data_IF_577533841910
#
_entry.id   IF_577533841910
#
_cell.length_a   1.000
_cell.length_b   1.000
_cell.length_c   1.000
_cell.angle_alpha   90.00
_cell.angle_beta   90.00
_cell.angle_gamma   90.00
#
_symmetry.space_group_name_H-M   'P 1'
#
loop_
_entity.id
_entity.type
_entity.pdbx_description
1 polymer ?
#
# COMPACT_ATOMS: atom_id res chain seq x y z
N UNK A 1 -2.39 -13.44 40.25
CA UNK A 1 -1.63 -15.54 39.83
C UNK A 1 -1.00 -14.85 39.02
N UNK A 2 1.02 -15.19 39.61
CA UNK A 2 2.02 -14.96 38.62
C UNK A 2 1.82 -16.45 37.46
N UNK A 3 1.78 -15.77 36.52
CA UNK A 3 2.10 -16.78 35.40
C UNK A 3 3.64 -17.46 34.86
N UNK A 4 3.35 -18.52 35.58
CA UNK A 4 4.72 -19.69 35.48
C UNK A 4 5.42 -19.54 34.03
N UNK A 5 6.53 -19.43 33.92
CA UNK A 5 7.34 -19.35 32.87
C UNK A 5 7.87 -20.68 32.66
N UNK A 6 7.91 -21.30 31.88
CA UNK A 6 8.33 -22.64 31.75
C UNK A 6 9.86 -22.55 31.12
N UNK A 7 10.84 -23.26 31.61
CA UNK A 7 12.01 -23.96 31.85
C UNK A 7 12.64 -24.36 30.49
N UNK A 8 13.90 -23.91 29.96
CA UNK A 8 14.85 -24.44 28.94
C UNK A 8 14.24 -26.12 28.70
N UNK A 9 14.28 -27.05 29.79
CA UNK A 9 13.88 -28.27 29.07
C UNK A 9 12.63 -28.10 28.67
N UNK A 10 11.52 -28.44 30.00
CA UNK A 10 10.55 -28.24 29.47
C UNK A 10 9.85 -28.01 28.15
N UNK A 11 10.54 -26.52 27.52
CA UNK A 11 10.26 -26.42 26.14
C UNK A 11 10.93 -27.20 25.18
N UNK A 12 11.76 -27.96 25.40
CA UNK A 12 12.51 -28.45 24.28
C UNK A 12 11.77 -29.93 24.21
N UNK A 13 11.50 -30.61 25.52
CA UNK A 13 10.75 -31.68 25.33
C UNK A 13 9.72 -31.55 24.90
N UNK A 14 8.65 -30.46 25.39
CA UNK A 14 7.44 -29.93 24.34
C UNK A 14 7.36 -30.10 23.01
N UNK A 15 8.81 -29.09 22.07
CA UNK A 15 8.85 -29.47 20.86
C UNK A 15 9.32 -30.53 20.43
N UNK A 16 9.96 -31.94 21.19
CA UNK A 16 10.30 -33.06 20.98
C UNK A 16 9.02 -33.36 20.89
N UNK A 17 8.09 -33.65 21.47
CA UNK A 17 6.53 -34.51 21.83
C UNK A 17 5.45 -33.71 20.85
N UNK A 18 6.02 -32.94 20.03
CA UNK A 18 4.97 -31.93 19.26
C UNK A 18 5.82 -31.20 18.09
N UNK A 19 5.98 -32.16 17.08
CA UNK A 19 6.84 -31.65 15.91
C UNK A 19 6.49 -31.01 15.05
N UNK A 20 5.28 -30.55 14.96
CA UNK A 20 4.07 -29.94 13.92
C UNK A 20 3.80 -28.41 14.59
N UNK A 21 3.66 -28.06 15.90
CA UNK A 21 3.34 -27.06 16.34
C UNK A 21 4.25 -26.04 17.56
N UNK A 22 4.75 -26.02 16.34
CA UNK A 22 6.55 -25.32 16.95
C UNK A 22 6.52 -23.80 16.79
N UNK A 23 5.53 -22.75 16.55
CA UNK A 23 5.36 -21.48 16.57
C UNK A 23 5.59 -21.20 17.93
N UNK A 24 6.02 -19.42 17.69
CA UNK A 24 5.72 -18.65 19.29
C UNK A 24 4.76 -18.94 20.10
N UNK A 25 3.38 -18.95 18.96
CA UNK A 25 2.04 -18.62 19.55
C UNK A 25 1.61 -20.40 20.27
N UNK A 26 2.03 -21.37 19.65
CA UNK A 26 1.56 -22.76 19.95
C UNK A 26 2.24 -23.11 21.60
N UNK A 27 3.72 -22.69 21.65
CA UNK A 27 4.21 -22.93 22.88
C UNK A 27 3.82 -21.71 23.62
N UNK A 28 3.65 -20.84 23.85
CA UNK A 28 2.91 -19.79 24.60
C UNK A 28 1.42 -19.97 24.75
N UNK A 29 0.87 -21.28 24.00
CA UNK A 29 -0.65 -21.32 24.19
C UNK A 29 -0.31 -22.88 25.33
N UNK A 30 0.58 -23.72 25.02
CA UNK A 30 0.51 -24.71 25.81
C UNK A 30 1.44 -24.58 27.05
N UNK A 31 1.86 -23.50 27.44
CA UNK A 31 2.66 -22.93 28.86
C UNK A 31 1.17 -22.19 29.65
N UNK A 32 0.32 -21.74 28.56
CA UNK A 32 -0.37 -20.67 29.54
C UNK A 32 -0.13 -19.49 29.21
N UNK A 33 1.07 -19.15 28.97
CA UNK A 33 2.05 -17.63 28.94
C UNK A 33 1.06 -16.39 27.79
N UNK A 34 0.45 -15.23 29.08
CA UNK A 34 -0.29 -14.71 28.66
C UNK A 34 0.80 -12.99 28.77
N UNK A 35 -0.25 -12.01 28.17
CA UNK A 35 0.13 -10.64 28.81
C UNK A 35 1.54 -10.63 28.63
N UNK A 36 2.43 -9.83 29.41
CA UNK A 36 3.79 -9.14 29.97
C UNK A 36 4.79 -10.60 29.79
N UNK A 37 4.19 -11.69 30.37
CA UNK A 37 5.28 -12.68 30.72
C UNK A 37 5.41 -13.48 28.89
N UNK A 38 4.97 -13.15 28.15
CA UNK A 38 5.53 -13.33 26.62
C UNK A 38 6.96 -12.43 26.56
N UNK A 39 7.25 -11.99 27.35
CA UNK A 39 8.23 -10.70 27.03
C UNK A 39 9.90 -11.90 27.37
N UNK A 40 9.50 -12.72 28.62
CA UNK A 40 10.52 -13.48 29.08
C UNK A 40 10.42 -14.72 28.60
N UNK A 41 9.29 -15.73 27.90
CA UNK A 41 9.08 -16.10 26.74
C UNK A 41 10.07 -15.95 25.49
N UNK A 42 9.66 -14.81 25.17
CA UNK A 42 10.93 -14.63 23.93
C UNK A 42 11.92 -14.50 24.27
N UNK A 43 12.65 -14.29 25.48
CA UNK A 43 14.13 -14.14 25.46
C UNK A 43 14.35 -15.67 25.94
N UNK A 44 13.74 -16.41 26.98
CA UNK A 44 14.01 -18.11 26.56
C UNK A 44 14.13 -18.63 25.73
N UNK A 45 13.27 -18.31 24.10
CA UNK A 45 12.95 -18.92 22.99
C UNK A 45 14.51 -18.62 22.35
N UNK A 46 14.55 -16.98 22.73
CA UNK A 46 16.22 -16.45 22.20
C UNK A 46 17.50 -17.09 22.66
N UNK A 47 17.38 -17.12 23.31
CA UNK A 47 18.87 -17.97 24.47
C UNK A 47 18.74 -19.42 24.12
N UNK A 48 17.73 -20.15 23.69
CA UNK A 48 17.53 -21.57 23.36
C UNK A 48 18.08 -21.76 21.82
N UNK A 49 17.62 -20.33 21.14
CA UNK A 49 18.46 -20.47 19.53
C UNK A 49 19.26 -19.97 19.15
N UNK A 50 19.89 -19.25 20.41
CA UNK A 50 21.73 -18.73 20.01
C UNK A 50 22.20 -20.00 20.71
N UNK A 51 21.93 -20.97 21.79
CA UNK A 51 22.25 -22.13 22.30
C UNK A 51 22.36 -23.25 21.26
N UNK A 52 21.95 -22.76 19.73
CA UNK A 52 22.10 -23.86 19.16
C UNK A 52 20.61 -25.41 18.89
N UNK A 53 19.99 -25.60 20.63
CA UNK A 53 19.04 -26.25 20.68
C UNK A 53 17.84 -25.91 20.23
N UNK A 54 17.63 -24.58 19.21
CA UNK A 54 16.35 -24.14 18.60
C UNK A 54 16.82 -24.38 17.58
N UNK A 55 17.04 -24.86 16.28
CA UNK A 55 16.83 -24.35 15.27
C UNK A 55 15.52 -23.70 14.83
N UNK A 56 15.74 -22.57 14.28
CA UNK A 56 14.79 -21.50 13.58
C UNK A 56 13.94 -22.74 12.48
N UNK A 57 12.94 -23.15 12.65
CA UNK A 57 12.49 -23.68 11.70
C UNK A 57 12.95 -22.10 10.46
N UNK A 58 13.49 -22.12 9.54
CA UNK A 58 13.62 -21.67 8.62
C UNK A 58 12.54 -22.15 7.83
N UNK A 59 11.19 -21.07 7.23
CA UNK A 59 10.46 -20.91 6.39
C UNK A 59 10.64 -22.18 5.53
N UNK A 60 10.47 -23.60 5.28
CA UNK A 60 11.05 -24.50 4.38
C UNK A 60 12.46 -23.75 3.86
N UNK A 61 13.29 -25.32 3.79
CA UNK A 61 15.13 -24.60 3.26
C UNK A 61 13.82 -25.21 1.39
N UNK A 62 14.39 -23.59 1.08
CA UNK A 62 13.17 -23.45 -0.41
C UNK A 62 14.46 -23.32 -0.98
N UNK A 63 14.78 -24.51 -2.25
CA UNK A 63 15.92 -24.09 -2.70
C UNK A 63 16.03 -23.34 -3.60
N UNK A 64 16.68 -22.31 -3.59
CA UNK A 64 17.28 -20.82 -3.95
C UNK A 64 16.89 -21.16 -5.61
N UNK A 65 17.05 -21.79 -5.64
CA UNK A 65 17.12 -22.13 -7.03
C UNK A 65 15.41 -22.86 -7.87
N UNK A 66 14.71 -22.72 -6.95
CA UNK A 66 13.15 -23.06 -7.65
C UNK A 66 12.21 -21.68 -6.84
N UNK A 67 11.47 -21.34 -7.77
CA UNK A 67 10.22 -20.57 -7.55
C UNK A 67 9.22 -21.39 -6.28
N UNK A 68 8.95 -20.31 -5.04
CA UNK A 68 7.46 -20.96 -4.64
C UNK A 68 6.21 -21.29 -4.97
N UNK A 69 5.75 -22.26 -4.89
CA UNK A 69 4.16 -22.82 -5.12
C UNK A 69 3.33 -21.66 -5.52
N UNK A 70 3.36 -20.49 -5.00
CA UNK A 70 2.85 -18.90 -5.19
C UNK A 70 3.84 -18.19 -5.26
N UNK A 71 3.02 -17.12 -6.64
CA UNK A 71 4.17 -15.91 -6.34
C UNK A 71 4.06 -15.44 -7.96
N UNK A 72 4.57 -14.02 -7.47
CA UNK A 72 3.99 -12.62 -8.08
C UNK A 72 4.89 -12.67 -9.30
N UNK A 73 3.91 -12.82 -10.29
CA UNK A 73 4.57 -13.03 -11.67
C UNK A 73 4.47 -11.55 -12.60
N UNK A 74 4.97 -11.13 -13.46
CA UNK A 74 4.74 -10.39 -14.40
C UNK A 74 4.50 -10.72 -16.21
N UNK A 75 3.56 -10.40 -16.60
CA UNK A 75 2.89 -10.42 -18.16
C UNK A 75 4.22 -10.38 -18.78
N UNK A 76 4.68 -11.25 -19.72
CA UNK A 76 5.81 -11.04 -20.82
C UNK A 76 4.89 -10.92 -22.28
N UNK A 77 3.56 -10.92 -22.48
CA UNK A 77 2.89 -11.55 -23.32
C UNK A 77 2.81 -12.59 -24.20
N UNK A 78 1.76 -12.86 -25.11
CA UNK A 78 1.79 -13.92 -25.72
C UNK A 78 3.11 -14.01 -27.17
N UNK A 79 3.45 -15.17 -27.07
CA UNK A 79 4.42 -15.46 -28.34
C UNK A 79 3.63 -15.43 -29.81
N UNK A 80 4.39 -15.93 -30.64
CA UNK A 80 4.12 -16.20 -31.88
C UNK A 80 2.83 -17.06 -32.14
N UNK A 81 2.66 -18.50 -30.97
CA UNK A 81 1.98 -19.15 -31.33
C UNK A 81 0.45 -19.13 -30.28
N UNK A 82 0.60 -17.87 -29.93
CA UNK A 82 -0.55 -17.53 -29.11
C UNK A 82 -0.37 -17.30 -27.71
N UNK A 83 0.74 -18.22 -27.27
CA UNK A 83 0.94 -18.78 -25.62
C UNK A 83 1.13 -17.62 -24.61
N UNK A 84 0.75 -17.38 -23.68
CA UNK A 84 0.75 -16.13 -22.76
C UNK A 84 2.16 -16.95 -21.61
N UNK A 85 3.16 -15.84 -21.91
CA UNK A 85 4.08 -16.35 -20.64
C UNK A 85 4.22 -14.90 -19.76
N UNK A 86 4.66 -15.49 -18.09
CA UNK A 86 5.03 -14.62 -17.13
C UNK A 86 6.44 -14.55 -16.43
N UNK A 87 7.38 -14.27 -15.83
CA UNK A 87 8.15 -14.14 -15.67
C UNK A 87 8.19 -13.49 -13.97
N UNK A 88 8.93 -14.19 -13.21
CA UNK A 88 8.70 -13.77 -11.35
C UNK A 88 9.22 -12.71 -11.23
N UNK A 89 9.11 -11.95 -10.37
CA UNK A 89 9.21 -10.71 -10.28
C UNK A 89 10.58 -10.35 -9.26
N UNK A 90 10.61 -11.81 -8.49
CA UNK A 90 12.07 -11.65 -7.61
C UNK A 90 12.61 -12.68 -7.79
N UNK A 91 13.91 -13.21 -7.97
CA UNK A 91 14.48 -14.14 -8.56
C UNK A 91 15.89 -14.45 -7.78
N UNK A 92 16.05 -14.82 -6.96
CA UNK A 92 17.10 -14.90 -6.15
C UNK A 92 17.88 -16.90 -6.42
N UNK A 93 17.73 -17.01 -7.27
CA UNK A 93 18.69 -18.63 -7.85
C UNK A 93 19.77 -18.15 -9.12
N UNK A 94 20.40 -19.19 -8.77
CA UNK A 94 21.86 -18.86 -9.69
C UNK A 94 21.44 -19.24 -11.56
N UNK A 95 21.02 -18.02 -12.00
CA UNK A 95 20.42 -18.87 -13.67
C UNK A 95 19.27 -17.72 -13.99
N UNK A 96 19.22 -17.36 -14.98
CA UNK A 96 18.24 -16.77 -15.78
C UNK A 96 16.43 -16.93 -14.86
N UNK A 97 15.56 -15.78 -14.89
CA UNK A 97 14.77 -16.25 -14.06
C UNK A 97 13.75 -16.66 -15.15
N UNK A 98 13.36 -17.87 -14.26
CA UNK A 98 13.08 -19.00 -15.06
C UNK A 98 11.37 -18.82 -15.64
N UNK A 99 10.79 -18.87 -17.08
CA UNK A 99 9.52 -18.94 -17.71
C UNK A 99 8.76 -19.60 -17.34
N UNK A 100 7.12 -18.69 -17.24
CA UNK A 100 6.07 -19.19 -16.66
C UNK A 100 5.14 -19.49 -17.91
N UNK A 101 4.69 -20.57 -18.29
CA UNK A 101 3.21 -20.61 -19.38
C UNK A 101 2.12 -19.87 -18.11
N UNK A 102 1.46 -19.80 -18.97
CA UNK A 102 -0.11 -19.03 -18.08
C UNK A 102 -0.95 -20.11 -18.98
N UNK A 103 -1.78 -20.95 -17.91
CA UNK A 103 -2.60 -21.58 -18.11
C UNK A 103 -4.03 -20.90 -18.02
N UNK A 104 -5.06 -20.20 -18.45
CA UNK A 104 -6.13 -19.00 -18.89
C UNK A 104 -7.19 -20.14 -18.60
N UNK A 105 -8.30 -19.60 -17.60
CA UNK A 105 -9.59 -20.25 -17.77
C UNK A 105 -11.02 -19.55 -18.28
N UNK A 106 -11.69 -20.23 -18.46
CA UNK A 106 -13.04 -19.74 -19.17
C UNK A 106 -13.89 -18.66 -17.61
N UNK A 107 -13.52 -17.33 -17.52
CA UNK A 107 -14.17 -16.30 -17.22
C UNK A 107 -12.86 -15.81 -16.24
N UNK A 108 -11.52 -16.46 -16.49
CA UNK A 108 -10.63 -15.35 -15.66
C UNK A 108 -10.39 -13.83 -16.97
N UNK A 109 -10.02 -12.85 -15.94
CA UNK A 109 -9.66 -11.52 -16.60
C UNK A 109 -8.85 -11.12 -17.72
N UNK A 110 -8.70 -11.03 -18.58
CA UNK A 110 -8.02 -10.57 -19.87
C UNK A 110 -6.92 -9.93 -19.30
N UNK A 111 -5.59 -10.96 -19.27
CA UNK A 111 -3.99 -10.47 -19.31
C UNK A 111 -3.44 -9.79 -20.51
N UNK A 112 -2.55 -8.46 -19.95
CA UNK A 112 -1.90 -7.65 -20.85
C UNK A 112 -0.02 -8.25 -20.62
N UNK A 113 0.15 -7.50 -21.63
CA UNK A 113 2.05 -7.37 -21.40
C UNK A 113 2.25 -6.46 -20.29
N UNK A 114 3.00 -6.53 -18.76
CA UNK A 114 3.38 -5.88 -17.93
C UNK A 114 2.28 -6.30 -17.20
N UNK A 115 1.24 -6.83 -16.85
CA UNK A 115 0.58 -7.41 -15.85
C UNK A 115 1.10 -7.91 -14.63
N UNK A 116 0.72 -7.12 -13.61
CA UNK A 116 1.18 -8.22 -12.09
C UNK A 116 0.13 -8.92 -11.94
N UNK A 117 0.58 -10.30 -11.35
CA UNK A 117 -0.38 -11.18 -11.22
C UNK A 117 0.23 -12.05 -9.92
N UNK A 118 -0.78 -12.52 -9.23
CA UNK A 118 -0.46 -13.71 -8.32
C UNK A 118 -1.00 -15.13 -8.71
N UNK A 119 0.12 -15.53 -9.12
CA UNK A 119 -0.45 -17.33 -9.96
C UNK A 119 0.28 -18.32 -8.73
N UNK A 120 -0.58 -19.43 -9.00
CA UNK A 120 -0.10 -20.73 -8.37
C UNK A 120 0.40 -21.58 -10.07
N UNK A 121 2.13 -21.89 -8.93
CA UNK A 121 2.96 -22.47 -9.98
C UNK A 121 3.45 -24.09 -9.44
N UNK A 122 3.20 -24.70 -10.75
CA UNK A 122 3.00 -26.44 -11.05
C UNK A 122 4.59 -26.04 -12.13
N UNK A 123 5.63 -26.77 -11.04
CA UNK A 123 6.75 -27.45 -11.91
C UNK A 123 6.64 -28.20 -13.27
N UNK A 124 7.57 -28.47 -14.25
CA UNK A 124 7.23 -29.11 -15.45
C UNK A 124 8.79 -28.91 -15.90
N UNK A 125 8.63 -30.43 -16.97
CA UNK A 125 10.32 -30.63 -17.35
C UNK A 125 9.34 -30.83 -18.80
N UNK A 126 9.93 -29.31 -18.98
CA UNK A 126 9.44 -28.66 -20.55
C UNK A 126 10.95 -27.59 -21.14
N UNK A 127 11.18 -27.97 -22.39
CA UNK A 127 12.14 -26.96 -22.83
C UNK A 127 12.29 -25.74 -23.13
N UNK A 128 11.16 -25.20 -23.01
CA UNK A 128 10.56 -23.85 -23.69
C UNK A 128 9.99 -22.97 -21.99
N UNK A 129 9.71 -23.88 -21.11
CA UNK A 129 9.48 -23.21 -19.80
C UNK A 129 9.57 -24.29 -18.69
N UNK A 130 9.67 -23.28 -17.47
CA UNK A 130 9.77 -24.26 -16.35
C UNK A 130 8.88 -24.88 -15.54
N UNK A 131 7.93 -23.94 -15.49
CA UNK A 131 6.65 -23.86 -14.53
C UNK A 131 5.36 -23.37 -15.30
N UNK A 132 4.34 -23.80 -15.32
CA UNK A 132 3.05 -23.57 -15.47
C UNK A 132 2.61 -22.61 -14.29
N UNK A 133 1.90 -21.62 -14.43
CA UNK A 133 1.42 -20.71 -14.22
C UNK A 133 -0.53 -20.48 -13.84
N UNK A 134 -1.09 -20.55 -13.19
CA UNK A 134 -2.19 -20.37 -13.02
C UNK A 134 -2.88 -19.24 -12.08
N UNK A 135 -3.94 -18.10 -12.67
CA UNK A 135 -3.87 -17.23 -12.60
C UNK A 135 -4.88 -17.51 -11.08
N UNK A 136 -4.56 -16.74 -10.08
CA UNK A 136 -5.65 -16.81 -8.61
C UNK A 136 -5.90 -15.10 -8.94
N UNK A 137 -4.86 -14.16 -8.96
CA UNK A 137 -5.81 -12.48 -9.50
C UNK A 137 -4.68 -11.66 -10.21
N UNK A 138 -5.05 -10.49 -10.68
CA UNK A 138 -4.54 -9.64 -10.92
C UNK A 138 -4.27 -8.69 -10.22
N UNK A 139 -2.62 -8.59 -10.09
CA UNK A 139 -2.14 -7.33 -8.98
C UNK A 139 -2.32 -5.73 -9.30
N UNK A 140 -2.61 -4.61 -8.83
CA UNK A 140 -2.74 -3.72 -9.88
C UNK A 140 -4.01 -3.07 -10.43
N UNK A 141 -4.97 -3.98 -10.82
CA UNK A 141 -5.94 -3.37 -10.83
C UNK A 141 -7.19 -3.46 -9.38
N UNK A 142 -7.17 -2.11 -8.72
CA UNK A 142 -8.08 -1.53 -8.13
C UNK A 142 -9.36 -1.84 -8.64
N UNK A 143 -10.12 -2.95 -8.05
CA UNK A 143 -11.78 -2.55 -8.36
C UNK A 143 -12.06 -1.31 -8.05
N UNK A 144 -12.59 -0.57 -9.34
CA UNK A 144 -13.50 0.54 -9.49
C UNK A 144 -13.66 0.75 -8.04
N UNK A 145 -13.97 1.46 -7.34
CA UNK A 145 -14.93 1.54 -5.55
C UNK A 145 -15.89 2.72 -6.81
N UNK A 146 -16.94 2.76 -6.83
CA UNK A 146 -18.27 3.42 -7.28
C UNK A 146 -18.92 3.71 -6.02
N UNK A 147 -18.80 5.07 -6.24
CA UNK A 147 -20.04 5.76 -5.30
C UNK A 147 -21.43 5.95 -5.63
N UNK A 148 -22.56 5.92 -4.91
CA UNK A 148 -23.59 6.51 -5.42
C UNK A 148 -24.40 6.34 -3.97
N UNK A 149 -26.33 6.53 -4.32
CA UNK A 149 -27.10 6.85 -3.29
C UNK A 149 -27.59 5.26 -3.32
N UNK A 150 -27.71 4.87 -2.33
CA UNK A 150 -28.21 3.15 -2.26
C UNK A 150 -29.76 4.18 -1.75
N UNK A 151 -30.66 3.37 -2.61
CA UNK A 151 -31.94 3.39 -2.66
C UNK A 151 -32.32 1.64 -2.62
N UNK A 152 -33.42 1.26 -1.32
CA UNK A 152 -33.90 0.07 -0.58
C UNK A 152 -35.19 -0.08 -1.84
N UNK A 153 -35.21 -1.74 -2.45
CA UNK A 153 -36.25 -1.88 -2.88
C UNK A 153 -36.62 -3.34 -2.52
N UNK A 154 -37.94 -3.54 -3.40
CA UNK A 154 -38.62 -4.93 -2.79
C UNK A 154 -37.67 -6.38 -3.08
N UNK A 155 -37.24 -6.17 -3.99
CA UNK A 155 -36.10 -7.10 -4.31
C UNK A 155 -34.27 -7.37 -3.56
N UNK A 156 -34.39 -6.38 -3.11
CA UNK A 156 -32.88 -5.75 -2.66
C UNK A 156 -33.00 -4.52 -3.06
N UNK A 157 -31.58 -3.92 -2.81
CA UNK A 157 -31.22 -2.60 -3.30
C UNK A 157 -30.50 -2.54 -4.83
N UNK A 158 -30.36 -1.15 -5.03
CA UNK A 158 -29.70 -0.35 -6.22
C UNK A 158 -28.77 0.51 -5.46
N UNK A 159 -27.96 0.49 -5.95
CA UNK A 159 -27.21 1.99 -5.99
C UNK A 159 -27.17 2.80 -7.26
N UNK A 160 -27.83 3.95 -7.22
CA UNK A 160 -27.60 5.03 -7.89
C UNK A 160 -26.80 5.82 -8.54
N UNK A 161 -26.42 6.61 -9.36
CA UNK A 161 -25.45 7.30 -9.47
C UNK A 161 -25.52 8.73 -8.76
N UNK A 162 -24.71 9.51 -8.04
CA UNK A 162 -24.80 10.83 -7.67
C UNK A 162 -24.93 11.76 -8.78
N UNK A 163 -24.32 11.44 -10.02
CA UNK A 163 -24.09 12.45 -11.08
C UNK A 163 -25.42 12.56 -11.98
N UNK A 164 -26.18 13.44 -12.79
CA UNK A 164 -27.31 12.93 -13.47
C UNK A 164 -26.95 12.73 -15.04
N UNK A 165 -25.62 12.88 -15.24
CA UNK A 165 -24.92 12.27 -16.67
C UNK A 165 -24.61 11.20 -16.57
N UNK A 166 -24.74 10.44 -15.53
CA UNK A 166 -24.35 8.68 -15.35
C UNK A 166 -25.35 8.21 -15.34
N UNK A 167 -25.66 7.36 -16.33
CA UNK A 167 -27.57 6.46 -16.07
C UNK A 167 -26.78 5.13 -15.58
N UNK A 168 -25.44 4.67 -14.86
CA UNK A 168 -25.12 3.03 -14.71
C UNK A 168 -25.87 3.10 -13.40
N UNK A 169 -26.82 2.78 -13.19
CA UNK A 169 -27.19 1.97 -11.60
C UNK A 169 -26.89 0.80 -11.79
N UNK A 170 -26.28 0.63 -10.28
CA UNK A 170 -26.34 -1.04 -9.97
C UNK A 170 -27.48 -1.81 -8.99
N UNK A 171 -27.16 -3.11 -9.27
CA UNK A 171 -27.90 -4.23 -8.30
C UNK A 171 -27.35 -4.35 -7.19
N UNK A 172 -27.30 -4.27 -6.03
CA UNK A 172 -27.11 -4.86 -4.64
C UNK A 172 -28.19 -6.16 -4.37
N UNK A 173 -27.26 -7.36 -4.21
CA UNK A 173 -28.43 -8.22 -4.09
C UNK A 173 -28.40 -8.59 -1.98
N UNK A 174 -29.65 -9.21 -2.36
CA UNK A 174 -29.87 -9.12 -0.86
C UNK A 174 -28.78 -10.11 0.24
N UNK A 175 -27.95 -9.63 1.37
CA UNK A 175 -27.15 -9.82 1.91
C UNK A 175 -25.60 -8.96 1.68
N UNK A 176 -25.60 -8.10 0.19
CA UNK A 176 -24.68 -7.14 0.06
C UNK A 176 -24.66 -5.61 0.08
N UNK A 177 -25.54 -5.40 0.86
CA UNK A 177 -25.84 -4.07 1.14
C UNK A 177 -25.00 -3.58 2.04
N UNK A 178 -24.55 -4.53 3.16
CA UNK A 178 -23.63 -3.73 4.45
C UNK A 178 -24.63 -3.05 5.34
N UNK A 179 -25.75 -3.31 5.67
CA UNK A 179 -26.43 -2.61 6.48
C UNK A 179 -26.92 -1.62 5.77
N UNK A 180 -26.77 -0.98 4.78
CA UNK A 180 -26.51 0.24 4.26
C UNK A 180 -28.63 0.62 4.07
N UNK A 181 -28.69 2.04 4.68
CA UNK A 181 -29.55 2.55 4.58
C UNK A 181 -30.93 3.33 3.38
N UNK A 182 -31.82 3.30 3.15
CA UNK A 182 -32.02 4.00 2.09
C UNK A 182 -31.65 5.38 1.98
N UNK A 183 -31.03 6.11 0.93
CA UNK A 183 -30.80 7.58 0.70
C UNK A 183 -29.37 7.58 1.65
N UNK A 184 -28.52 6.97 1.63
CA UNK A 184 -27.31 6.78 2.24
C UNK A 184 -26.30 6.90 1.26
N UNK A 185 -25.57 7.58 0.79
CA UNK A 185 -23.78 7.65 0.48
C UNK A 185 -23.51 6.51 0.65
N UNK A 186 -23.48 5.47 -0.46
CA UNK A 186 -22.22 4.06 -0.28
C UNK A 186 -21.24 4.13 -1.28
N UNK A 187 -19.90 3.28 -0.92
CA UNK A 187 -19.00 2.85 -1.41
C UNK A 187 -19.35 1.48 -1.46
N UNK A 188 -19.01 1.34 -3.33
CA UNK A 188 -19.44 -0.47 -3.31
C UNK A 188 -18.56 -0.51 -4.23
N UNK A 189 -17.99 -1.78 -4.62
CA UNK A 189 -17.21 -2.91 -5.79
C UNK A 189 -18.45 -3.59 -6.43
N UNK A 190 -17.94 -3.63 -8.20
CA UNK A 190 -18.95 -4.62 -8.71
C UNK A 190 -18.62 -6.35 -7.95
N UNK A 191 -19.82 -6.54 -7.69
CA UNK A 191 -19.47 -8.11 -7.42
C UNK A 191 -20.11 -8.32 -8.88
N UNK A 192 -19.67 -9.72 -9.19
CA UNK A 192 -20.07 -10.76 -10.03
C UNK A 192 -18.98 -10.61 -11.82
N UNK A 193 -19.70 -11.05 -12.95
CA UNK A 193 -18.87 -11.00 -14.06
C UNK A 193 -18.71 -9.95 -14.61
N UNK A 194 -18.19 -9.01 -15.46
CA UNK A 194 -17.76 -8.53 -16.20
C UNK A 194 -18.76 -8.63 -17.70
N UNK A 195 -19.90 -7.64 -18.00
CA UNK A 195 -20.56 -7.49 -19.08
C UNK A 195 -21.48 -8.49 -19.25
N UNK A 196 -22.67 -9.10 -18.23
CA UNK A 196 -23.46 -9.82 -18.82
C UNK A 196 -24.73 -8.76 -19.38
N UNK A 197 -25.55 -9.27 -19.88
CA UNK A 197 -26.45 -8.33 -20.54
C UNK A 197 -27.50 -7.64 -18.92
N UNK A 198 -28.13 -6.74 -18.61
CA UNK A 198 -28.42 -6.21 -17.59
C UNK A 198 -27.74 -5.07 -17.25
N UNK A 199 -28.37 -5.13 -15.70
CA UNK A 199 -27.49 -3.76 -14.43
C UNK A 199 -26.43 -4.73 -13.74
N UNK A 200 -24.99 -4.26 -13.89
CA UNK A 200 -23.88 -4.43 -13.01
C UNK A 200 -24.51 -5.08 -11.52
N UNK A 201 -23.85 -5.77 -11.17
CA UNK A 201 -24.07 -6.24 -9.72
C UNK A 201 -23.13 -5.52 -8.69
N UNK A 202 -23.62 -5.30 -7.76
CA UNK A 202 -22.42 -4.44 -6.67
C UNK A 202 -22.79 -4.93 -5.14
N UNK A 203 -21.64 -5.20 -4.56
CA UNK A 203 -21.33 -5.54 -3.13
C UNK A 203 -21.25 -4.22 -2.34
N UNK A 204 -21.91 -3.10 -1.71
CA UNK A 204 -21.38 -2.05 -0.68
C UNK A 204 -20.69 -2.42 0.46
N UNK A 205 -19.55 -1.79 -0.02
CA UNK A 205 -18.43 -1.73 0.91
C UNK A 205 -18.10 -1.10 2.40
N UNK A 206 -18.49 -0.11 2.47
CA UNK A 206 -18.50 1.16 3.79
C UNK A 206 -20.12 1.90 3.07
N UNK A 207 -20.27 2.14 4.00
CA UNK A 207 -21.70 3.22 4.75
C UNK A 207 -21.02 4.82 4.71
N UNK A 208 -20.90 5.85 3.97
CA UNK A 208 -20.36 6.53 4.19
C UNK A 208 -21.77 8.35 4.84
N UNK A 209 -22.73 7.35 4.71
CA UNK A 209 -24.29 8.07 5.69
C UNK A 209 -24.72 8.96 4.58
N UNK A 210 -25.31 10.24 5.64
CA UNK A 210 -26.16 11.00 4.94
C UNK A 210 -25.39 12.16 3.98
N UNK A 211 -25.99 11.96 2.49
CA UNK A 211 -25.01 12.87 1.76
C UNK A 211 -25.02 14.16 1.62
N UNK A 212 -25.82 14.72 2.22
CA UNK A 212 -25.77 16.60 2.64
C UNK A 212 -24.90 16.98 3.52
N UNK A 213 -24.29 16.05 4.63
CA UNK A 213 -23.09 16.26 5.73
C UNK A 213 -22.00 16.73 4.89
N UNK A 214 -20.92 17.63 5.29
CA UNK A 214 -19.80 18.26 4.62
C UNK A 214 -18.95 17.49 3.93
N UNK A 215 -18.54 16.13 5.00
CA UNK A 215 -17.83 14.85 4.57
C UNK A 215 -18.04 13.76 2.99
N UNK A 216 -19.78 14.11 3.00
CA UNK A 216 -20.05 13.57 1.68
C UNK A 216 -20.38 14.34 0.57
N UNK A 217 -20.31 15.41 1.05
CA UNK A 217 -20.44 16.65 0.10
C UNK A 217 -18.52 16.74 -0.84
N UNK A 218 -17.44 16.27 -0.11
CA UNK A 218 -16.41 16.29 -0.65
C UNK A 218 -15.76 14.65 -1.19
N UNK A 219 -16.58 13.51 -0.34
CA UNK A 219 -16.61 12.26 -1.03
C UNK A 219 -17.07 12.45 -2.41
N UNK A 220 -18.16 13.12 -3.11
CA UNK A 220 -19.13 13.19 -4.16
C UNK A 220 -17.95 14.11 -4.98
N UNK A 221 -17.56 15.05 -4.71
CA UNK A 221 -16.90 15.90 -5.29
C UNK A 221 -15.47 15.31 -5.93
N UNK A 222 -14.39 14.69 -5.35
CA UNK A 222 -13.68 13.99 -5.36
C UNK A 222 -13.92 12.59 -6.70
N UNK A 223 -15.20 12.08 -6.36
CA UNK A 223 -15.28 10.79 -7.64
C UNK A 223 -15.64 11.66 -8.54
N UNK A 224 -17.18 12.64 -8.84
CA UNK A 224 -17.10 13.23 -9.89
C UNK A 224 -16.58 14.40 -11.04
N UNK A 225 -14.97 14.38 -10.19
CA UNK A 225 -14.11 15.18 -10.63
C UNK A 225 -12.94 14.07 -11.26
N UNK A 226 -12.87 12.72 -10.41
CA UNK A 226 -11.83 11.76 -10.81
C UNK A 226 -10.63 12.70 -10.20
N UNK A 227 -11.18 13.17 -9.07
CA UNK A 227 -9.58 13.51 -7.97
C UNK A 227 -9.11 12.52 -7.66
N UNK A 228 -7.57 11.64 -7.91
CA UNK A 228 -7.06 10.82 -7.31
C UNK A 228 -6.54 10.96 -5.97
N UNK A 229 -7.38 10.22 -5.40
CA UNK A 229 -7.44 10.25 -3.96
C UNK A 229 -6.65 8.85 -3.22
N UNK A 230 -6.56 7.74 -4.02
CA UNK A 230 -5.00 7.11 -3.65
C UNK A 230 -4.06 6.82 -4.47
N UNK A 231 -2.93 6.74 -3.74
CA UNK A 231 -1.56 6.25 -4.28
C UNK A 231 -1.53 4.94 -4.63
N UNK A 232 -1.00 5.02 -6.03
CA UNK A 232 -0.18 3.08 -6.13
C UNK A 232 0.56 3.26 -5.40
N UNK A 233 0.68 1.10 -5.13
CA UNK A 233 1.98 0.42 -4.13
C UNK A 233 3.20 1.02 -4.06
N UNK A 234 3.26 1.48 -5.95
CA UNK A 234 4.90 1.40 -6.19
C UNK A 234 5.09 2.57 -5.69
N UNK A 235 4.42 3.93 -6.17
CA UNK A 235 4.70 4.87 -5.30
C UNK A 235 4.79 5.11 -3.70
N UNK A 236 4.08 4.47 -3.09
CA UNK A 236 4.18 4.47 -1.39
C UNK A 236 5.36 3.64 -1.04
N UNK A 237 6.13 2.38 -2.40
CA UNK A 237 6.97 1.79 -1.94
C UNK A 237 8.31 2.73 -2.31
N UNK A 238 7.95 3.35 -3.20
CA UNK A 238 9.22 4.36 -3.21
C UNK A 238 9.70 5.13 -1.84
N UNK A 239 8.59 5.85 -2.22
CA UNK A 239 8.42 7.09 -0.26
C UNK A 239 8.60 6.29 0.89
N UNK A 240 8.67 4.87 1.09
CA UNK A 240 8.54 4.43 2.35
C UNK A 240 10.63 4.16 2.53
N UNK A 241 10.81 3.90 1.16
CA UNK A 241 12.42 3.97 0.87
C UNK A 241 13.34 4.51 1.09
N UNK A 242 12.66 6.27 1.50
CA UNK A 242 13.42 7.24 1.00
C UNK A 242 13.79 7.25 2.15
N UNK A 243 15.44 8.26 2.40
CA UNK A 243 16.20 8.31 3.71
C UNK A 243 16.35 10.29 3.67
N UNK A 244 16.46 10.21 4.79
CA UNK A 244 16.62 12.22 5.21
C UNK A 244 18.23 12.17 4.51
N UNK A 245 17.85 13.69 3.63
CA UNK A 245 18.99 14.12 2.81
C UNK A 245 20.06 14.55 3.82
N UNK A 246 21.54 14.19 3.13
CA UNK A 246 22.33 14.74 3.97
C UNK A 246 23.27 15.75 3.29
N UNK A 247 24.17 16.48 4.51
CA UNK A 247 24.75 17.58 3.70
C UNK A 247 25.40 17.40 2.62
N UNK A 248 25.48 16.10 2.10
CA UNK A 248 26.80 15.94 0.89
C UNK A 248 26.70 17.00 0.05
N UNK A 249 28.01 17.87 -0.15
CA UNK A 249 27.97 19.15 -1.22
C UNK A 249 26.97 20.45 -0.99
N UNK A 250 26.11 20.70 0.26
CA UNK A 250 25.54 21.73 0.66
C UNK A 250 26.04 22.66 1.40
N UNK A 251 25.61 23.97 1.71
CA UNK A 251 26.29 24.48 2.17
C UNK A 251 25.05 24.82 3.65
N UNK A 252 26.23 24.51 5.15
CA UNK A 252 25.49 24.39 6.38
C UNK A 252 25.05 25.74 6.93
N UNK A 253 24.11 25.78 7.18
CA UNK A 253 23.18 27.28 7.58
C UNK A 253 22.69 27.27 8.38
N UNK A 254 22.83 26.05 9.53
CA UNK A 254 22.11 26.07 10.37
C UNK A 254 22.07 26.79 11.67
N UNK A 255 23.25 27.63 11.73
CA UNK A 255 23.06 29.21 12.26
C UNK A 255 22.20 29.62 12.28
N UNK A 256 21.54 29.97 10.94
CA UNK A 256 20.44 30.92 10.18
C UNK A 256 19.10 30.56 11.17
N UNK A 257 18.59 31.77 12.02
CA UNK A 257 17.83 31.66 12.96
C UNK A 257 16.43 31.82 11.96
N UNK A 258 16.32 30.72 11.09
CA UNK A 258 15.15 30.17 9.94
C UNK A 258 14.16 30.14 11.10
N UNK A 259 12.43 31.08 10.29
CA UNK A 259 11.06 30.63 10.82
C UNK A 259 10.79 29.96 9.96
N UNK A 260 9.51 29.40 10.22
CA UNK A 260 8.41 29.73 9.44
C UNK A 260 7.13 29.96 9.98
N UNK A 261 6.52 30.77 8.84
CA UNK A 261 5.07 31.53 9.51
C UNK A 261 3.58 30.69 8.86
N UNK A 262 3.35 29.27 9.62
CA UNK A 262 1.85 28.78 9.21
C UNK A 262 0.98 28.69 9.93
N UNK A 263 -0.18 28.43 9.57
CA UNK A 263 -1.65 28.20 10.27
C UNK A 263 -0.77 27.09 11.69
N UNK A 264 -2.24 27.16 12.62
CA UNK A 264 -1.70 25.80 13.97
C UNK A 264 -2.20 24.62 13.41
N UNK A 265 -2.47 24.51 11.93
CA UNK A 265 -2.92 23.45 11.77
C UNK A 265 -2.30 22.74 10.76
N UNK A 266 -1.52 23.71 10.05
CA UNK A 266 -0.56 23.01 8.96
C UNK A 266 0.69 22.32 9.20
N UNK A 267 0.59 20.80 8.52
CA UNK A 267 1.59 19.71 8.53
C UNK A 267 2.94 19.77 7.72
N UNK A 268 2.41 20.30 6.62
CA UNK A 268 3.77 20.58 5.83
C UNK A 268 4.19 22.31 5.88
N UNK A 269 5.41 22.18 6.06
CA UNK A 269 6.06 23.58 5.94
C UNK A 269 6.91 23.16 4.86
N UNK A 270 6.69 24.32 3.79
CA UNK A 270 7.34 24.33 2.42
C UNK A 270 8.57 25.37 2.44
N UNK A 271 7.93 26.16 3.21
CA UNK A 271 9.12 27.90 3.31
C UNK A 271 9.50 27.92 4.47
N UNK A 272 10.87 28.44 4.62
CA UNK A 272 11.39 29.23 6.26
C UNK A 272 11.99 30.73 5.95
N UNK A 273 11.83 31.20 6.40
CA UNK A 273 12.80 32.88 6.27
C UNK A 273 13.21 33.26 7.25
N UNK A 274 14.55 34.32 6.68
CA UNK A 274 15.08 34.82 7.66
C UNK A 274 15.72 36.33 7.31
N UNK A 275 15.71 37.10 7.64
CA UNK A 275 16.42 38.52 7.35
C UNK A 275 17.12 39.74 8.63
N UNK A 276 18.09 40.09 7.74
CA UNK A 276 19.15 40.78 8.63
C UNK A 276 19.91 42.18 7.63
N UNK A 277 20.27 42.70 8.34
CA UNK A 277 20.63 43.83 7.89
C UNK A 277 21.83 43.81 7.28
N UNK A 278 22.04 44.69 6.12
CA UNK A 278 23.22 44.31 4.98
C UNK A 278 24.17 44.67 5.63
N UNK A 279 25.15 44.16 5.67
CA UNK A 279 26.63 44.86 6.45
C UNK A 279 27.64 45.54 5.12
N UNK A 280 27.08 44.92 4.03
CA UNK A 280 27.50 45.79 2.84
C UNK A 280 27.79 47.59 2.69
N UNK A 281 28.64 47.94 2.59
CA UNK A 281 28.97 49.60 2.84
C UNK A 281 28.72 50.20 1.37
N UNK A 282 28.18 49.33 0.55
CA UNK A 282 27.90 49.87 -0.77
C UNK A 282 26.60 49.92 -0.32
N UNK A 283 25.61 49.54 0.18
CA UNK A 283 24.10 49.36 0.34
C UNK A 283 23.65 49.67 2.09
N UNK A 284 23.39 50.99 2.16
CA UNK A 284 23.42 52.16 3.44
C UNK A 284 21.69 51.41 4.03
N UNK A 285 21.38 51.15 4.81
CA UNK A 285 20.28 50.78 5.08
C UNK A 285 19.51 49.66 4.23
N UNK A 286 20.44 48.96 3.49
CA UNK A 286 19.98 47.65 3.16
C UNK A 286 19.39 46.20 4.01
N UNK A 287 18.88 45.70 3.34
CA UNK A 287 18.33 43.94 4.52
C UNK A 287 18.34 42.83 3.33
N UNK A 288 19.28 41.69 3.82
CA UNK A 288 19.37 40.61 3.08
C UNK A 288 18.30 39.55 3.54
N UNK A 289 17.07 38.98 2.74
CA UNK A 289 16.13 38.19 2.81
C UNK A 289 16.32 36.61 2.60
N UNK A 290 16.58 35.78 3.76
CA UNK A 290 16.33 34.26 3.26
C UNK A 290 15.09 33.58 3.13
N UNK A 291 15.07 32.86 1.98
CA UNK A 291 13.62 32.40 1.81
C UNK A 291 14.21 30.81 1.65
N UNK A 292 14.53 29.68 2.76
CA UNK A 292 14.37 28.11 2.19
C UNK A 292 13.60 27.88 2.37
N UNK A 293 13.77 27.20 0.71
CA UNK A 293 12.24 26.01 0.01
C UNK A 293 13.28 24.68 0.20
N UNK A 294 11.44 23.84 0.89
CA UNK A 294 11.46 22.09 1.01
C UNK A 294 11.86 22.08 -0.61
N UNK A 295 13.40 20.94 -0.31
CA UNK A 295 13.82 20.60 -1.40
C UNK A 295 13.53 19.43 -2.03
N UNK A 296 11.94 19.40 -2.61
CA UNK A 296 11.30 18.10 -2.91
C UNK A 296 11.52 17.75 -4.31
N UNK A 297 12.52 18.42 -4.93
CA UNK A 297 13.36 17.61 -6.18
C UNK A 297 14.31 17.37 -5.85
N UNK A 298 15.27 17.00 -4.43
CA UNK A 298 16.37 16.19 -3.98
C UNK A 298 15.39 14.74 -3.98
N UNK A 299 14.06 14.38 -3.35
CA UNK A 299 13.68 12.99 -3.61
C UNK A 299 13.06 12.58 -4.56
N UNK A 300 11.87 13.49 -5.52
CA UNK A 300 11.44 13.29 -6.40
C UNK A 300 12.02 13.39 -8.14
N UNK A 301 12.80 12.41 -8.04
CA UNK A 301 13.59 12.46 -9.72
C UNK A 301 12.85 12.23 -10.69
N UNK A 302 13.28 12.89 -12.01
CA UNK A 302 12.44 12.35 -13.28
C UNK A 302 12.48 11.28 -13.42
N UNK A 303 11.32 10.51 -13.88
CA UNK A 303 10.58 9.18 -14.66
C UNK A 303 10.54 8.32 -13.13
N UNK A 304 10.61 8.75 -11.87
CA UNK A 304 10.35 8.08 -10.78
C UNK A 304 8.94 7.34 -11.07
N UNK A 305 8.35 6.82 -9.48
CA UNK A 305 6.65 6.70 -9.77
C UNK A 305 6.58 7.76 -9.34
N UNK A 306 6.81 8.60 -8.14
CA UNK A 306 6.73 9.60 -7.60
C UNK A 306 6.44 10.66 -8.23
N UNK A 307 7.23 10.77 -9.29
CA UNK A 307 7.39 12.07 -10.53
C UNK A 307 6.20 11.96 -11.36
N UNK A 308 5.85 10.01 -11.78
CA UNK A 308 4.89 10.55 -12.45
C UNK A 308 3.52 10.49 -12.25
N UNK A 309 3.24 10.02 -10.56
CA UNK A 309 2.48 10.49 -10.05
C UNK A 309 1.80 11.99 -9.47
N UNK A 310 3.14 12.91 -9.07
CA UNK A 310 2.81 13.68 -8.91
C UNK A 310 2.51 14.49 -10.06
N UNK A 311 2.88 14.58 -11.38
CA UNK A 311 2.83 14.88 -12.34
C UNK A 311 1.17 14.51 -13.18
N UNK A 312 0.59 13.49 -12.68
CA UNK A 312 -0.68 13.51 -12.78
C UNK A 312 -1.45 13.54 -11.88
N UNK A 313 -1.00 14.04 -10.97
CA UNK A 313 -2.11 15.00 -9.63
C UNK A 313 -1.69 16.46 -9.69
N UNK A 314 -0.92 16.94 -10.39
CA UNK A 314 -0.51 18.14 -10.62
C UNK A 314 -0.30 19.58 -9.53
N UNK A 315 -1.72 18.82 -8.69
CA UNK A 315 -1.44 19.93 -7.17
C UNK A 315 -2.19 19.21 -6.36
N UNK A 316 -2.08 19.86 -4.88
CA UNK A 316 -2.88 19.02 -3.73
C UNK A 316 -4.12 20.15 -3.65
N UNK A 317 -5.44 18.83 -3.59
CA UNK A 317 -6.56 19.81 -3.28
C UNK A 317 -7.11 19.35 -2.65
N UNK A 318 -7.79 20.58 -1.68
CA UNK A 318 -7.85 20.92 -0.35
C UNK A 318 -9.57 21.10 -0.44
N UNK A 319 -10.28 20.31 0.84
CA UNK A 319 -11.67 20.44 0.92
C UNK A 319 -11.52 21.55 2.44
N UNK A 320 -12.88 21.48 2.67
CA UNK A 320 -12.88 22.05 3.81
C UNK A 320 -13.12 20.96 5.10
N UNK A 321 -13.12 19.93 4.99
CA UNK A 321 -12.66 18.65 5.75
C UNK A 321 -11.54 17.74 5.53
N UNK A 322 -10.99 18.09 4.71
CA UNK A 322 -9.24 17.20 3.85
C UNK A 322 -8.95 17.59 3.37
N UNK A 323 -7.67 16.79 2.91
CA UNK A 323 -6.72 17.49 1.35
C UNK A 323 -6.61 16.10 0.95
N UNK A 324 -6.18 16.37 -0.27
CA UNK A 324 -5.97 15.03 -1.06
C UNK A 324 -4.57 15.35 -1.84
N UNK A 325 -3.48 14.62 -0.91
CA UNK A 325 -1.88 15.53 -1.63
C UNK A 325 -1.88 15.02 -2.98
N UNK A 326 -0.92 16.10 -3.29
CA UNK A 326 -0.20 15.73 -4.38
C UNK A 326 1.38 14.59 -4.05
N UNK A 327 1.57 13.95 -2.51
CA UNK A 327 2.48 13.34 -2.72
C UNK A 327 2.20 12.74 -1.58
N UNK A 328 3.33 11.41 -1.16
CA UNK A 328 2.82 11.07 -0.03
C UNK A 328 3.00 11.87 1.49
N UNK A 329 2.45 11.48 2.69
CA UNK A 329 2.54 11.83 3.43
C UNK A 329 4.31 11.90 4.09
N UNK A 330 5.08 10.75 4.16
CA UNK A 330 6.12 10.28 4.39
C UNK A 330 7.38 11.35 3.23
N UNK A 331 6.61 12.35 2.38
CA UNK A 331 7.07 13.39 1.89
C UNK A 331 7.18 14.75 2.51
N UNK A 332 5.74 15.24 2.40
CA UNK A 332 4.77 16.12 2.76
C UNK A 332 4.74 16.53 4.27
N UNK A 333 4.82 16.07 4.60
CA UNK A 333 4.78 15.86 6.39
C UNK A 333 5.42 15.58 7.41
N UNK A 334 7.23 15.26 6.77
CA UNK A 334 8.12 14.87 7.31
C UNK A 334 9.51 15.14 6.55
N UNK A 335 9.94 14.05 5.94
CA UNK A 335 11.24 14.55 4.64
C UNK A 335 11.21 15.93 4.10
N UNK A 336 9.90 16.65 3.90
CA UNK A 336 10.30 17.68 2.76
C UNK A 336 9.58 18.82 4.14
N UNK A 337 9.52 18.71 5.55
CA UNK A 337 8.42 19.23 5.55
C UNK A 337 9.63 20.35 7.02
N UNK A 338 9.83 21.61 7.23
CA UNK A 338 10.63 22.20 7.53
C UNK A 338 10.46 22.20 9.20
N UNK A 339 10.17 21.29 9.84
CA UNK A 339 9.91 21.29 11.53
C UNK A 339 11.12 21.94 12.15
N UNK A 340 10.23 22.41 13.30
CA UNK A 340 11.47 23.16 14.13
C UNK A 340 12.09 21.72 15.28
N UNK A 341 13.92 22.63 15.08
CA UNK A 341 14.68 21.67 16.10
C UNK A 341 15.13 20.45 15.22
N UNK A 342 14.70 20.07 13.84
CA UNK A 342 15.39 18.73 13.01
C UNK A 342 16.21 19.43 12.02
N UNK A 343 16.78 18.55 11.20
CA UNK A 343 17.53 18.66 9.71
C UNK A 343 17.49 18.51 8.90
#
# INVERSE_FOLDING_TARGET
MTTRIPTKAEILQWISDNPTQTSKRDIARAFGVKGAARIDLKRLLRELADEGHLEKRSRSTRDPDKLPPVAVLEVTGADSDGDLFARPREWQGKGPAPRVLLVEKTGDPALKKGDRILARLQEVTDEDHAYIGRLIRKIGTNPQRLLGIYRKRAEGGRIVPIDKGSDREWIVAPGDENGARDGELVEARQSGPRGRLGLPKARVIERLGDPSQPRAISLIAIHQHNIPDAFPDDVIAEADALEPARLDGREDLRALPLVTIDPADARDHDDAVFAEADSDKNNPGGHIVWVAIADVAHYVRPGTALDREARRRGNSTYFPDRVVPMLPDRLSGDLCSLHEGVD
#
